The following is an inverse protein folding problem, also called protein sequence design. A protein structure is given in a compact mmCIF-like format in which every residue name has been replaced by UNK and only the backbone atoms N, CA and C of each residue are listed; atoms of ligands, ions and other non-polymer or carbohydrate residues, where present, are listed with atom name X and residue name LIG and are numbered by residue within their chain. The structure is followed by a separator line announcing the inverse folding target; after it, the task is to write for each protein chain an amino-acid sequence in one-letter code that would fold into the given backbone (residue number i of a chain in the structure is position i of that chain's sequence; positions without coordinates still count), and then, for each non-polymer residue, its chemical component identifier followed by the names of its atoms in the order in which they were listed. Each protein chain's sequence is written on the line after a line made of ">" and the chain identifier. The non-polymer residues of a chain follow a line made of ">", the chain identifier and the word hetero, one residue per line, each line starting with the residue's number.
data_IF_914004949685
#
_entry.id   IF_914004949685
#
_cell.length_a   1.000
_cell.length_b   1.000
_cell.length_c   1.000
_cell.angle_alpha   90.00
_cell.angle_beta   90.00
_cell.angle_gamma   90.00
#
_symmetry.space_group_name_H-M   'P 1'
#
loop_
_entity.id
_entity.type
_entity.pdbx_description
1 polymer ?
#
# COMPACT_ATOMS: atom_id res chain seq x y z
N UNK A 1 -36.49 -16.31 18.05
CA UNK A 1 -38.10 -16.49 18.01
C UNK A 1 -38.88 -15.70 19.24
N UNK A 2 -40.07 -14.34 18.64
CA UNK A 2 -40.56 -13.38 19.67
C UNK A 2 -41.57 -14.34 20.06
N UNK A 3 -41.64 -15.55 21.00
CA UNK A 3 -42.12 -16.02 21.96
C UNK A 3 -43.46 -14.99 22.49
N UNK A 4 -44.98 -15.24 21.78
CA UNK A 4 -46.12 -14.59 21.61
C UNK A 4 -46.87 -14.35 20.44
N UNK A 5 -47.78 -13.82 20.47
CA UNK A 5 -48.23 -13.08 19.51
C UNK A 5 -47.82 -12.32 18.43
N UNK A 6 -47.36 -12.10 17.98
CA UNK A 6 -46.09 -10.97 17.07
C UNK A 6 -45.79 -12.02 15.94
N UNK A 7 -45.94 -11.59 14.80
CA UNK A 7 -45.06 -12.10 13.67
C UNK A 7 -43.41 -11.93 13.91
N UNK A 8 -42.73 -12.67 13.45
CA UNK A 8 -41.44 -12.33 13.88
C UNK A 8 -40.63 -11.27 12.46
N UNK A 9 -40.43 -10.31 13.14
CA UNK A 9 -39.66 -9.77 11.60
C UNK A 9 -38.40 -10.01 11.13
N UNK A 10 -38.88 -9.40 10.32
CA UNK A 10 -37.60 -10.06 8.81
C UNK A 10 -36.39 -9.87 8.92
N UNK A 11 -35.77 -8.97 9.79
CA UNK A 11 -34.54 -8.93 9.88
C UNK A 11 -33.41 -10.54 10.01
N UNK A 12 -34.15 -10.83 11.42
CA UNK A 12 -33.32 -12.48 11.59
C UNK A 12 -33.51 -13.47 9.86
N UNK A 13 -34.91 -13.21 9.34
CA UNK A 13 -35.05 -14.23 8.22
C UNK A 13 -33.79 -14.00 7.05
N UNK A 14 -33.66 -12.33 6.76
CA UNK A 14 -32.76 -11.76 5.89
C UNK A 14 -31.46 -12.23 5.96
N UNK A 15 -30.81 -12.32 7.65
CA UNK A 15 -29.65 -12.55 8.06
C UNK A 15 -29.52 -13.96 7.45
N UNK A 16 -30.39 -15.14 8.11
CA UNK A 16 -30.23 -16.29 7.58
C UNK A 16 -30.23 -16.77 6.33
N UNK A 17 -31.10 -16.18 6.01
CA UNK A 17 -30.80 -16.23 4.12
C UNK A 17 -29.76 -15.97 3.63
N UNK A 18 -28.96 -14.97 3.98
CA UNK A 18 -27.57 -14.21 3.40
C UNK A 18 -26.47 -15.66 3.95
N UNK A 19 -26.60 -16.81 5.06
CA UNK A 19 -26.23 -17.60 5.07
C UNK A 19 -26.19 -18.21 3.87
N UNK A 20 -27.29 -18.31 3.35
CA UNK A 20 -28.14 -19.18 2.33
C UNK A 20 -26.90 -18.82 0.97
N UNK A 21 -26.89 -17.42 0.89
CA UNK A 21 -26.49 -16.83 -0.12
C UNK A 21 -24.56 -17.32 -0.03
N UNK A 22 -24.13 -17.83 1.24
CA UNK A 22 -22.73 -18.00 1.24
C UNK A 22 -21.72 -16.75 1.88
N UNK A 23 -22.72 -15.81 2.54
CA UNK A 23 -22.29 -14.54 3.45
C UNK A 23 -21.95 -15.35 4.93
N UNK A 24 -20.53 -14.79 5.17
CA UNK A 24 -20.40 -15.41 6.88
C UNK A 24 -20.93 -14.26 7.59
N UNK A 25 -20.84 -14.42 9.00
CA UNK A 25 -21.55 -13.37 10.26
C UNK A 25 -19.91 -12.62 10.09
N UNK A 26 -20.81 -11.01 9.93
CA UNK A 26 -19.21 -10.10 10.10
C UNK A 26 -19.00 -9.85 11.59
N UNK A 27 -20.07 -10.22 12.94
CA UNK A 27 -19.60 -9.98 14.12
C UNK A 27 -18.89 -10.93 14.75
N UNK A 28 -18.49 -10.86 15.85
CA UNK A 28 -17.55 -11.60 16.79
C UNK A 28 -18.16 -12.53 17.37
N UNK A 29 -18.02 -14.39 16.09
CA UNK A 29 -19.07 -15.43 16.71
C UNK A 29 -18.30 -15.81 17.79
N UNK A 30 -17.37 -15.57 18.63
CA UNK A 30 -16.71 -15.86 19.84
C UNK A 30 -17.23 -15.19 21.24
N UNK A 31 -17.65 -13.88 20.69
CA UNK A 31 -18.09 -13.11 21.73
C UNK A 31 -16.83 -12.10 22.67
N UNK A 32 -16.11 -12.83 23.00
CA UNK A 32 -14.91 -12.28 23.86
C UNK A 32 -13.79 -13.85 23.95
N UNK A 33 -13.65 -14.84 23.49
CA UNK A 33 -12.78 -15.94 24.26
C UNK A 33 -11.42 -15.62 23.49
N UNK A 34 -11.60 -14.68 21.95
CA UNK A 34 -10.36 -14.23 21.64
C UNK A 34 -9.58 -13.37 21.65
N UNK A 35 -10.04 -12.66 23.17
CA UNK A 35 -9.20 -12.04 23.39
C UNK A 35 -9.88 -10.30 23.76
N UNK A 36 -11.23 -10.20 23.73
CA UNK A 36 -12.13 -9.21 23.89
C UNK A 36 -13.14 -9.29 22.46
N UNK A 37 -13.95 -8.61 23.01
CA UNK A 37 -15.21 -8.68 21.62
C UNK A 37 -14.48 -7.56 20.53
N UNK A 38 -14.78 -8.10 18.75
CA UNK A 38 -14.76 -6.94 17.80
C UNK A 38 -15.33 -6.10 17.95
N UNK A 39 -15.83 -4.65 17.35
CA UNK A 39 -16.91 -4.42 17.04
C UNK A 39 -17.27 -4.65 15.53
N UNK A 40 -16.45 -4.86 14.73
CA UNK A 40 -16.83 -5.55 13.53
C UNK A 40 -17.79 -4.58 12.45
N UNK A 41 -18.99 -5.07 12.02
CA UNK A 41 -19.51 -4.17 11.48
C UNK A 41 -21.03 -3.32 11.92
N UNK A 42 -20.92 -4.06 13.02
CA UNK A 42 -22.04 -3.34 13.89
C UNK A 42 -23.52 -3.35 13.11
N UNK A 43 -24.22 -2.24 13.35
CA UNK A 43 -25.92 -1.94 12.82
C UNK A 43 -25.37 -1.98 11.47
N UNK A 44 -24.52 -1.91 10.65
CA UNK A 44 -24.32 -1.59 8.76
C UNK A 44 -24.34 -2.50 8.30
N UNK A 45 -24.14 -3.67 8.70
CA UNK A 45 -24.02 -5.10 8.18
C UNK A 45 -25.90 -6.05 8.36
N UNK A 46 -25.97 -6.40 7.63
CA UNK A 46 -27.09 -7.34 7.40
C UNK A 46 -26.55 -8.79 8.44
N UNK A 47 -25.75 -9.12 8.35
CA UNK A 47 -24.55 -10.27 8.60
C UNK A 47 -24.06 -9.99 9.98
N UNK A 48 -24.27 -8.72 10.90
CA UNK A 48 -24.01 -8.11 12.11
C UNK A 48 -25.21 -8.08 13.28
N UNK A 49 -24.97 -7.08 13.65
CA UNK A 49 -26.50 -6.09 14.28
C UNK A 49 -27.52 -5.44 13.52
N UNK A 50 -26.91 -5.64 12.55
CA UNK A 50 -28.10 -4.75 11.42
C UNK A 50 -29.04 -5.59 11.18
N UNK A 51 -29.31 -6.94 10.89
CA UNK A 51 -30.78 -7.64 11.66
C UNK A 51 -31.29 -7.29 12.76
N UNK A 52 -30.99 -6.97 13.58
CA UNK A 52 -31.72 -6.27 15.07
C UNK A 52 -32.28 -4.53 14.36
N UNK A 53 -32.06 -4.16 13.57
CA UNK A 53 -32.37 -2.75 13.46
C UNK A 53 -33.84 -2.26 13.42
N UNK A 54 -34.34 -1.44 14.03
CA UNK A 54 -35.65 -1.54 14.25
C UNK A 54 -36.53 -2.75 14.44
N UNK A 55 -36.31 -3.13 15.80
CA UNK A 55 -36.53 -4.46 16.04
C UNK A 55 -36.86 -5.20 15.08
N UNK A 56 -35.94 -5.71 14.35
CA UNK A 56 -35.98 -6.83 13.28
C UNK A 56 -36.66 -6.63 12.30
N UNK A 57 -37.09 -4.92 11.96
CA UNK A 57 -37.95 -4.72 10.96
C UNK A 57 -37.35 -4.17 9.58
N UNK A 58 -36.20 -2.78 10.19
CA UNK A 58 -35.84 -2.70 8.65
C UNK A 58 -34.43 -3.24 8.96
N UNK A 59 -33.74 -4.29 8.50
CA UNK A 59 -32.06 -4.50 8.11
C UNK A 59 -32.30 -3.70 7.38
N UNK A 60 -30.84 -3.73 7.79
CA UNK A 60 -29.84 -2.71 6.60
C UNK A 60 -29.85 -2.81 5.13
N UNK A 61 -29.29 -2.11 4.12
CA UNK A 61 -29.28 -2.68 2.84
C UNK A 61 -28.04 -3.44 2.78
N UNK A 62 -27.56 -4.29 2.08
CA UNK A 62 -26.46 -5.54 1.57
C UNK A 62 -25.94 -4.08 1.46
N UNK A 63 -24.13 -4.26 2.19
CA UNK A 63 -23.35 -3.74 1.83
C UNK A 63 -22.76 -4.16 0.52
N UNK A 64 -22.07 -3.60 -0.02
CA UNK A 64 -20.98 -3.85 -1.11
C UNK A 64 -20.26 -5.16 -1.77
N UNK A 65 -19.74 -5.33 -0.04
CA UNK A 65 -19.21 -6.57 0.06
C UNK A 65 -19.91 -8.01 -0.78
N UNK A 66 -21.34 -7.69 0.54
CA UNK A 66 -22.14 -8.80 0.29
C UNK A 66 -22.70 -9.02 -0.91
N UNK A 67 -23.03 -7.86 -1.47
CA UNK A 67 -23.49 -7.62 -3.22
C UNK A 67 -22.28 -8.54 -4.42
N UNK A 68 -21.11 -7.86 -4.29
CA UNK A 68 -19.88 -8.26 -4.65
C UNK A 68 -19.47 -10.09 -4.40
N UNK A 69 -20.00 -10.14 -3.54
CA UNK A 69 -19.45 -11.96 -3.16
C UNK A 69 -20.85 -12.78 -4.35
N UNK A 70 -21.97 -12.22 -4.35
CA UNK A 70 -22.81 -13.23 -4.84
C UNK A 70 -22.94 -12.12 -6.33
N UNK A 71 -22.12 -11.62 -6.82
CA UNK A 71 -22.24 -10.89 -8.34
C UNK A 71 -23.27 -10.26 -8.76
N UNK A 72 -24.22 -9.50 -7.40
CA UNK A 72 -24.97 -8.68 -8.15
C UNK A 72 -24.51 -6.97 -7.99
N UNK A 73 -23.09 -6.83 -7.41
CA UNK A 73 -22.42 -5.35 -8.11
C UNK A 73 -21.10 -5.74 -7.89
N UNK A 74 -19.98 -5.07 -8.86
CA UNK A 74 -18.76 -4.97 -9.12
C UNK A 74 -17.92 -3.59 -9.10
N UNK A 75 -17.03 -3.47 -7.64
CA UNK A 75 -16.81 -2.48 -6.71
C UNK A 75 -15.72 -2.06 -8.34
N UNK A 76 -16.11 -0.55 -8.56
CA UNK A 76 -14.82 0.34 -9.58
C UNK A 76 -14.08 0.39 -8.97
N UNK A 77 -12.32 -0.24 -9.58
CA UNK A 77 -10.76 0.12 -9.12
C UNK A 77 -10.58 1.65 -9.27
N UNK A 78 -10.41 2.46 -8.20
CA UNK A 78 -9.86 3.77 -8.09
C UNK A 78 -8.22 3.67 -8.67
N UNK A 79 -8.31 4.12 -9.65
CA UNK A 79 -6.54 4.11 -10.34
C UNK A 79 -6.13 4.94 -10.41
N UNK A 80 -7.34 6.08 -10.93
CA UNK A 80 -7.02 7.76 -11.23
C UNK A 80 -7.09 8.64 -11.00
N UNK A 81 -6.22 9.90 -10.68
CA UNK A 81 -6.48 10.90 -10.39
C UNK A 81 -8.21 11.82 -11.11
N UNK A 82 -9.06 12.66 -10.19
CA UNK A 82 -9.92 12.77 -10.64
C UNK A 82 -11.19 13.15 -9.80
N UNK A 83 -12.10 13.82 -10.64
CA UNK A 83 -13.57 13.74 -9.34
C UNK A 83 -14.90 12.63 -9.73
N UNK A 84 -15.07 11.97 -8.87
CA UNK A 84 -15.39 10.49 -8.58
C UNK A 84 -16.93 11.12 -8.33
N UNK A 85 -18.06 10.55 -8.99
CA UNK A 85 -19.32 10.34 -8.11
C UNK A 85 -20.17 9.29 -7.64
N UNK A 86 -19.99 8.89 -6.63
CA UNK A 86 -20.54 7.50 -5.79
C UNK A 86 -22.18 7.75 -5.41
N UNK A 87 -23.16 7.59 -6.07
CA UNK A 87 -24.31 6.75 -5.91
C UNK A 87 -24.76 5.58 -5.12
N UNK A 88 -25.85 5.80 -4.55
CA UNK A 88 -25.93 5.03 -3.66
C UNK A 88 -25.50 3.45 -3.76
N UNK A 89 -25.38 2.47 -2.93
CA UNK A 89 -24.96 0.79 -2.57
C UNK A 89 -26.75 0.58 -3.11
N UNK A 90 -27.75 0.96 -3.13
CA UNK A 90 -28.72 0.62 -3.52
C UNK A 90 -28.94 0.15 -5.02
N UNK A 91 -27.84 1.26 -5.99
CA UNK A 91 -28.05 1.24 -7.03
C UNK A 91 -26.72 0.33 -7.88
N UNK A 92 -25.96 -0.49 -6.71
CA UNK A 92 -25.29 -1.50 -6.71
C UNK A 92 -23.76 -0.83 -7.19
N UNK A 93 -23.83 -0.41 -6.85
CA UNK A 93 -22.29 1.31 -7.07
C UNK A 93 -21.36 1.36 -5.76
N UNK A 94 -20.31 0.30 -5.70
CA UNK A 94 -19.04 1.17 -4.82
C UNK A 94 -17.62 1.24 -5.65
N UNK A 95 -16.95 2.08 -4.68
CA UNK A 95 -15.63 1.89 -5.36
C UNK A 95 -14.54 0.80 -4.05
N UNK A 96 -13.39 0.07 -5.11
CA UNK A 96 -12.51 0.04 -4.70
C UNK A 96 -11.10 0.29 -4.42
N UNK A 97 -10.38 0.11 -3.70
CA UNK A 97 -8.86 0.77 -3.36
C UNK A 97 -7.77 -0.47 -3.23
N UNK A 98 -6.87 -0.57 -3.82
CA UNK A 98 -6.19 -2.02 -3.40
C UNK A 98 -4.87 -1.09 -2.20
N UNK A 99 -4.26 -2.06 -0.97
CA UNK A 99 -3.07 -2.12 -0.65
C UNK A 99 -1.98 -2.56 -1.48
N UNK A 100 -0.89 -1.98 -0.94
CA UNK A 100 0.45 -2.78 -1.43
C UNK A 100 0.30 -4.48 -0.81
N UNK A 101 -0.68 -4.92 -0.34
CA UNK A 101 -0.44 -6.14 -0.28
C UNK A 101 -1.93 -6.89 -0.57
N UNK A 102 -1.39 -7.76 -1.74
CA UNK A 102 -2.55 -9.20 -2.34
C UNK A 102 -3.56 -9.01 -1.45
N UNK A 103 -4.89 -9.14 -2.16
CA UNK A 103 -6.18 -9.55 -1.32
C UNK A 103 -6.48 -8.64 0.05
N UNK A 104 -5.76 -7.40 0.22
CA UNK A 104 -5.96 -6.42 2.06
C UNK A 104 -6.61 -4.95 0.69
N UNK A 105 -7.33 -4.79 0.94
CA UNK A 105 -8.16 -3.63 0.25
C UNK A 105 -9.19 -3.07 1.05
N UNK A 106 -9.67 -1.53 0.63
CA UNK A 106 -10.77 -0.65 0.78
C UNK A 106 -12.12 -0.88 0.11
N UNK A 107 -13.17 -0.91 0.50
CA UNK A 107 -14.63 -0.90 -0.06
C UNK A 107 -14.98 0.15 0.56
N UNK A 108 -15.26 0.97 -0.21
CA UNK A 108 -16.33 1.87 -0.48
C UNK A 108 -17.68 2.14 -0.49
N UNK A 109 -18.72 2.64 -0.01
CA UNK A 109 -19.94 2.64 -0.58
C UNK A 109 -21.07 4.03 0.08
N UNK A 110 -21.92 4.58 -0.69
CA UNK A 110 -22.69 5.36 -0.34
C UNK A 110 -23.72 5.03 0.51
N UNK A 111 -24.29 5.22 1.50
CA UNK A 111 -25.35 5.44 2.45
C UNK A 111 -26.40 6.44 1.89
N UNK A 112 -27.49 6.27 1.55
CA UNK A 112 -28.52 7.34 1.54
C UNK A 112 -29.77 6.84 2.64
N UNK A 113 -29.14 7.04 3.98
CA UNK A 113 -30.47 6.51 5.12
C UNK A 113 -31.59 7.53 4.91
N UNK A 114 -31.45 8.76 4.32
CA UNK A 114 -32.55 9.76 4.33
C UNK A 114 -33.63 9.11 3.70
N UNK A 115 -33.11 8.38 2.28
CA UNK A 115 -33.91 8.18 1.47
C UNK A 115 -34.20 7.18 1.34
N UNK A 116 -33.47 6.27 1.57
CA UNK A 116 -33.70 4.32 1.62
C UNK A 116 -34.27 4.05 3.11
N UNK A 117 -35.29 3.58 2.79
CA UNK A 117 -35.84 2.95 4.21
C UNK A 117 -35.26 1.94 4.98
N UNK A 118 -34.06 1.19 4.35
CA UNK A 118 -33.50 -0.40 4.74
C UNK A 118 -32.30 0.56 5.61
N UNK A 119 -31.92 1.73 5.15
CA UNK A 119 -31.07 2.74 5.73
C UNK A 119 -31.38 3.44 6.98
N UNK A 120 -32.82 3.97 6.94
CA UNK A 120 -33.37 5.05 7.85
C UNK A 120 -32.73 4.78 9.61
N UNK A 121 -32.81 3.40 9.91
CA UNK A 121 -32.35 3.38 11.23
C UNK A 121 -31.17 3.35 11.64
N UNK A 122 -30.17 3.77 10.31
CA UNK A 122 -28.45 4.08 10.76
C UNK A 122 -28.86 5.62 11.09
N UNK A 123 -29.48 6.40 10.80
CA UNK A 123 -29.70 7.79 10.90
C UNK A 123 -30.26 8.40 12.35
N UNK A 124 -29.29 7.75 13.11
CA UNK A 124 -29.53 8.36 14.33
C UNK A 124 -29.55 10.17 14.74
N UNK A 125 -28.90 10.78 13.80
CA UNK A 125 -28.70 11.88 13.62
C UNK A 125 -28.33 12.47 11.99
N UNK A 126 -29.03 13.87 11.90
CA UNK A 126 -29.50 14.01 10.50
C UNK A 126 -28.08 13.76 9.64
N UNK A 127 -26.88 13.79 10.24
CA UNK A 127 -25.99 13.94 9.68
C UNK A 127 -24.96 12.07 9.33
N UNK A 128 -25.61 11.28 9.60
CA UNK A 128 -25.29 9.59 9.38
C UNK A 128 -25.45 9.17 7.96
N UNK A 129 -24.96 9.64 7.49
CA UNK A 129 -25.15 9.44 5.70
C UNK A 129 -24.30 9.65 4.76
N UNK A 130 -23.83 9.43 4.18
CA UNK A 130 -22.68 9.42 2.74
C UNK A 130 -21.85 8.47 2.80
N UNK A 131 -20.37 8.65 2.58
CA UNK A 131 -19.25 7.50 2.41
C UNK A 131 -19.36 6.96 3.59
N UNK A 132 -19.18 5.09 3.14
CA UNK A 132 -18.71 4.70 4.10
C UNK A 132 -17.90 3.88 3.85
N UNK A 133 -16.81 3.39 4.34
CA UNK A 133 -15.37 2.70 4.37
C UNK A 133 -15.27 1.79 5.01
N UNK A 134 -15.28 0.19 3.99
CA UNK A 134 -14.88 -0.91 4.84
C UNK A 134 -13.40 -0.88 4.81
N UNK A 135 -12.59 -1.94 5.49
CA UNK A 135 -11.47 -2.85 5.62
C UNK A 135 -11.59 -3.92 5.43
N UNK A 136 -11.00 -4.46 4.28
CA UNK A 136 -10.91 -6.01 4.10
C UNK A 136 -9.26 -6.93 3.76
N UNK A 137 -9.40 -7.63 4.98
CA UNK A 137 -8.19 -8.59 4.39
C UNK A 137 -8.94 -10.36 4.21
N UNK A 138 -8.49 -10.47 3.31
CA UNK A 138 -9.01 -11.74 2.26
C UNK A 138 -7.58 -12.23 1.81
N UNK A 139 -6.40 -11.92 2.70
CA UNK A 139 -4.92 -12.29 2.29
C UNK A 139 -5.35 -14.04 2.61
N UNK A 140 -4.11 -14.51 1.98
CA UNK A 140 -4.27 -16.27 2.55
C UNK A 140 -3.92 -16.92 3.80
N UNK A 141 -3.27 -15.73 4.82
CA UNK A 141 -2.97 -16.21 6.27
C UNK A 141 -4.63 -16.20 6.60
N UNK A 142 -5.39 -15.36 6.26
CA UNK A 142 -7.14 -15.10 6.58
C UNK A 142 -8.21 -15.77 5.95
N UNK A 143 -7.40 -16.40 5.08
CA UNK A 143 -9.02 -17.04 4.17
C UNK A 143 -9.53 -18.34 5.06
N UNK A 144 -8.69 -18.85 5.80
CA UNK A 144 -9.52 -19.79 6.29
C UNK A 144 -10.58 -19.21 7.69
N UNK A 145 -10.51 -17.97 8.04
CA UNK A 145 -11.29 -17.03 9.41
C UNK A 145 -12.45 -17.08 8.54
N UNK A 146 -12.53 -16.60 7.06
CA UNK A 146 -13.64 -16.09 6.49
C UNK A 146 -14.05 -17.65 6.20
N UNK A 147 -13.76 -19.11 5.97
CA UNK A 147 -14.20 -19.82 5.46
C UNK A 147 -14.54 -20.73 7.04
N UNK A 148 -14.08 -20.33 7.99
CA UNK A 148 -14.53 -21.14 9.08
C UNK A 148 -15.85 -20.23 10.26
N UNK A 149 -15.65 -19.04 9.30
CA UNK A 149 -17.43 -18.12 9.37
C UNK A 149 -16.36 -17.42 11.36
N UNK A 150 -14.89 -17.11 11.26
CA UNK A 150 -14.44 -16.52 12.50
C UNK A 150 -13.75 -15.28 11.78
N UNK A 151 -13.74 -14.87 10.72
CA UNK A 151 -13.21 -13.66 10.25
C UNK A 151 -12.96 -12.17 11.52
N UNK A 152 -14.05 -11.94 12.40
CA UNK A 152 -13.90 -11.07 13.26
C UNK A 152 -13.58 -11.54 14.69
N UNK A 153 -13.54 -13.02 15.11
CA UNK A 153 -13.43 -13.10 16.54
C UNK A 153 -12.27 -12.48 16.90
N UNK A 154 -11.16 -12.06 16.46
CA UNK A 154 -9.77 -11.60 16.90
C UNK A 154 -9.87 -9.78 16.41
N UNK A 155 -10.41 -9.15 17.92
CA UNK A 155 -10.19 -7.86 18.03
C UNK A 155 -9.21 -6.95 17.95
N UNK A 156 -7.66 -7.40 17.89
CA UNK A 156 -6.66 -6.85 17.35
C UNK A 156 -6.39 -7.03 15.55
N UNK A 157 -7.01 -8.09 15.40
CA UNK A 157 -7.26 -7.90 13.81
C UNK A 157 -8.85 -8.88 13.22
N UNK A 158 -9.53 -7.65 13.00
CA UNK A 158 -10.81 -8.19 11.96
C UNK A 158 -10.54 -8.04 10.67
N UNK A 159 -10.83 -9.13 10.25
CA UNK A 159 -10.59 -9.37 8.62
C UNK A 159 -11.57 -9.20 7.87
N UNK A 160 -12.79 -8.14 8.37
CA UNK A 160 -13.64 -7.04 7.48
C UNK A 160 -14.17 -6.05 8.82
N UNK A 161 -13.39 -4.66 8.91
CA UNK A 161 -13.48 -3.13 9.84
C UNK A 161 -14.24 -2.48 8.71
N UNK A 162 -15.01 -1.43 10.02
CA UNK A 162 -15.37 -0.10 9.73
C UNK A 162 -14.14 0.91 9.89
N UNK A 163 -13.78 1.57 8.84
CA UNK A 163 -12.98 2.99 8.54
C UNK A 163 -13.51 4.09 8.96
N UNK A 164 -13.24 4.44 9.82
CA UNK A 164 -14.60 5.29 10.97
C UNK A 164 -13.64 6.61 10.43
N UNK A 165 -14.70 7.85 10.05
CA UNK A 165 -14.19 9.25 9.73
C UNK A 165 -13.87 9.65 11.05
N UNK A 166 -13.98 9.29 12.06
CA UNK A 166 -13.23 9.56 13.63
C UNK A 166 -12.46 8.44 14.10
N UNK A 167 -10.93 7.93 13.80
CA UNK A 167 -10.51 7.37 14.07
C UNK A 167 -10.85 6.65 15.69
N UNK A 168 -10.84 5.60 16.34
CA UNK A 168 -10.82 5.26 17.89
C UNK A 168 -11.89 4.08 17.81
N UNK A 169 -11.33 3.14 18.64
CA UNK A 169 -12.15 2.12 18.88
C UNK A 169 -13.37 2.70 20.16
N UNK A 170 -14.27 2.25 19.75
CA UNK A 170 -15.74 2.28 20.79
C UNK A 170 -16.66 1.01 20.69
N UNK A 171 -16.77 0.25 21.84
CA UNK A 171 -17.50 -0.81 21.84
C UNK A 171 -19.13 -0.37 21.43
N UNK A 172 -19.39 0.53 21.28
CA UNK A 172 -20.45 1.61 20.95
C UNK A 172 -20.36 2.86 20.14
N UNK A 173 -20.25 2.26 18.62
CA UNK A 173 -19.82 3.36 17.79
C UNK A 173 -21.10 3.94 16.93
N UNK A 174 -21.29 5.19 17.01
CA UNK A 174 -22.76 5.60 16.57
C UNK A 174 -22.21 6.02 15.78
N UNK A 175 -23.33 5.72 15.04
CA UNK A 175 -22.71 6.38 12.93
C UNK A 175 -22.57 8.00 12.94
N UNK A 176 -22.56 8.46 13.70
CA UNK A 176 -21.55 10.24 13.99
C UNK A 176 -20.52 10.23 14.00
N UNK A 177 -19.77 8.90 13.85
CA UNK A 177 -18.74 8.57 14.19
C UNK A 177 -17.74 8.03 12.58
N UNK A 178 -18.80 7.37 11.82
CA UNK A 178 -18.44 6.46 10.92
C UNK A 178 -18.69 7.20 9.34
N UNK A 179 -19.50 7.73 8.81
CA UNK A 179 -19.93 8.23 7.53
C UNK A 179 -18.16 9.37 7.13
N UNK A 180 -18.15 9.72 6.34
CA UNK A 180 -17.55 10.70 5.87
C UNK A 180 -19.28 11.64 4.82
N UNK A 181 -18.84 13.14 4.89
CA UNK A 181 -18.35 13.86 5.47
C UNK A 181 -19.00 13.79 7.27
N UNK A 182 -19.93 13.11 7.62
CA UNK A 182 -20.88 12.93 8.69
C UNK A 182 -20.81 14.21 9.48
N UNK A 183 -21.25 13.83 10.23
CA UNK A 183 -21.52 14.91 11.77
C UNK A 183 -20.43 15.73 11.87
N UNK A 184 -19.14 15.38 11.91
CA UNK A 184 -18.52 15.90 12.44
C UNK A 184 -17.40 16.22 10.84
N UNK A 185 -18.09 16.06 9.99
CA UNK A 185 -17.62 17.10 8.77
C UNK A 185 -16.27 16.93 8.04
N UNK A 186 -16.03 15.46 8.22
CA UNK A 186 -14.79 14.89 7.86
C UNK A 186 -14.99 14.90 6.56
N UNK A 187 -13.83 15.38 5.54
CA UNK A 187 -13.99 15.31 4.39
C UNK A 187 -12.97 14.97 3.25
N UNK A 188 -11.67 14.97 4.51
CA UNK A 188 -10.62 13.84 3.84
C UNK A 188 -10.45 12.51 4.58
N UNK A 189 -9.83 11.56 3.63
CA UNK A 189 -9.36 10.50 3.62
C UNK A 189 -8.01 9.69 3.32
N UNK A 190 -7.11 9.96 4.23
CA UNK A 190 -5.49 9.44 3.77
C UNK A 190 -4.96 8.13 4.64
N UNK A 191 -3.84 7.82 4.40
CA UNK A 191 -3.15 7.10 5.61
C UNK A 191 -2.69 8.29 6.33
N UNK A 192 -1.94 9.41 5.74
CA UNK A 192 -1.85 10.25 7.17
C UNK A 192 -2.76 10.94 8.10
N UNK A 193 -3.90 10.99 7.49
CA UNK A 193 -5.18 11.89 8.54
C UNK A 193 -5.98 10.64 8.96
N UNK A 194 -5.58 9.39 9.05
CA UNK A 194 -6.40 8.16 9.33
C UNK A 194 -5.71 6.80 9.39
N UNK A 195 -5.67 6.62 10.66
CA UNK A 195 -4.83 5.32 11.02
C UNK A 195 -5.57 4.08 10.56
N UNK A 196 -7.03 4.08 10.93
CA UNK A 196 -7.52 3.04 9.99
C UNK A 196 -7.37 2.96 8.85
N UNK A 197 -6.92 3.88 7.87
CA UNK A 197 -6.79 3.22 6.43
C UNK A 197 -5.56 3.05 5.95
N UNK A 198 -4.87 2.28 6.26
CA UNK A 198 -3.85 1.57 6.23
C UNK A 198 -3.80 -0.42 6.24
N UNK A 199 -3.35 -0.93 5.48
CA UNK A 199 -2.97 -2.16 6.01
C UNK A 199 -2.73 -3.15 7.07
N UNK A 200 -2.91 -3.93 7.13
CA UNK A 200 -2.60 -4.74 8.34
C UNK A 200 -1.38 -4.58 8.57
N UNK A 201 -0.47 -4.84 7.45
CA UNK A 201 0.97 -5.27 7.30
C UNK A 201 1.53 -3.28 6.96
N UNK A 202 0.99 -2.41 7.19
CA UNK A 202 1.04 -1.24 7.65
C UNK A 202 1.78 -0.29 6.17
N UNK A 203 1.06 -1.11 4.95
CA UNK A 203 1.43 -0.86 3.99
C UNK A 203 -0.43 0.54 3.47
N UNK A 204 0.60 1.34 3.18
CA UNK A 204 -0.33 2.68 2.81
C UNK A 204 -1.12 2.50 1.49
N UNK A 205 -2.10 2.63 1.17
CA UNK A 205 -2.70 3.01 -0.81
C UNK A 205 -2.31 4.35 -0.83
N UNK A 206 -2.62 4.07 -2.26
CA UNK A 206 -1.78 5.05 -3.14
C UNK A 206 -2.67 5.88 -2.81
N UNK A 207 -3.96 5.90 -2.66
CA UNK A 207 -5.50 6.35 -3.23
C UNK A 207 -5.22 7.85 -2.17
N UNK A 208 -5.57 8.63 -1.95
CA UNK A 208 -6.20 9.60 -0.61
C UNK A 208 -7.60 10.54 -1.60
N UNK A 209 -8.50 10.51 -0.50
CA UNK A 209 -9.97 11.46 -0.63
C UNK A 209 -10.02 12.49 -0.45
N UNK A 210 -10.51 13.40 -0.87
CA UNK A 210 -10.83 14.94 -0.37
C UNK A 210 -12.23 15.22 -0.86
N UNK A 211 -12.29 16.73 -0.44
CA UNK A 211 -13.27 17.26 -0.96
C UNK A 211 -15.00 16.05 -0.66
N UNK A 212 -14.73 15.61 -0.01
CA UNK A 212 -15.98 14.99 0.22
C UNK A 212 -17.20 15.50 0.73
N UNK A 213 -18.02 15.10 -0.44
CA UNK A 213 -19.66 16.21 0.45
C UNK A 213 -20.71 15.47 -0.37
N UNK A 214 -21.82 15.52 -0.01
CA UNK A 214 -23.36 14.84 -0.01
C UNK A 214 -23.78 16.22 -0.95
N UNK A 215 -24.13 15.44 -2.26
CA UNK A 215 -24.82 16.10 -3.61
C UNK A 215 -26.26 15.34 -3.98
N UNK A 216 -27.02 16.01 -3.23
CA UNK A 216 -28.37 14.90 -3.11
C UNK A 216 -28.27 13.49 -2.77
N UNK A 217 -28.39 12.28 -3.56
CA UNK A 217 -28.25 10.99 -3.05
C UNK A 217 -26.79 10.77 -3.10
N UNK A 218 -26.07 11.37 -3.57
CA UNK A 218 -24.48 11.12 -4.18
C UNK A 218 -23.82 11.74 -3.35
N UNK A 219 -22.31 10.70 -3.28
CA UNK A 219 -21.43 11.20 -2.92
C UNK A 219 -20.64 11.87 -3.90
N UNK A 220 -19.91 13.10 -3.69
CA UNK A 220 -19.06 13.48 -4.33
C UNK A 220 -17.30 13.62 -3.99
N UNK A 221 -16.27 12.98 -4.33
CA UNK A 221 -15.12 13.45 -4.06
C UNK A 221 -14.06 13.70 -4.68
N UNK A 222 -13.03 14.19 -4.23
CA UNK A 222 -11.96 14.33 -5.50
C UNK A 222 -10.63 13.07 -4.94
N UNK A 223 -10.29 12.53 -5.81
CA UNK A 223 -9.38 11.46 -5.67
C UNK A 223 -7.82 11.90 -5.98
N UNK A 224 -7.06 11.38 -5.29
CA UNK A 224 -5.43 11.45 -5.72
C UNK A 224 -4.89 10.68 -5.61
N UNK A 225 -4.47 9.99 -6.63
CA UNK A 225 -3.39 8.60 -6.46
C UNK A 225 -1.46 8.95 -6.71
N UNK A 226 -1.25 8.38 -5.44
CA UNK A 226 0.39 8.02 -6.16
C UNK A 226 0.51 7.26 -7.16
N UNK A 227 0.76 8.15 -7.85
CA UNK A 227 1.31 7.11 -9.63
C UNK A 227 2.48 5.85 -9.11
N UNK A 228 1.97 4.72 -9.46
CA UNK A 228 2.75 3.86 -8.89
C UNK A 228 4.23 3.55 -9.73
N UNK A 229 5.28 4.97 -9.29
CA UNK A 229 6.48 4.91 -9.48
C UNK A 229 7.24 3.71 -9.79
N UNK A 230 7.57 3.36 -10.97
CA UNK A 230 8.56 2.20 -11.10
C UNK A 230 10.08 3.21 -10.92
N UNK A 231 10.65 2.63 -9.84
CA UNK A 231 12.13 2.86 -9.65
C UNK A 231 12.88 1.88 -9.38
N UNK A 232 13.92 2.21 -9.24
CA UNK A 232 15.27 0.94 -8.61
C UNK A 232 16.38 1.53 -8.66
N UNK A 233 16.81 0.81 -7.35
CA UNK A 233 18.22 1.09 -6.79
C UNK A 233 19.06 0.36 -7.26
N UNK A 234 20.55 0.11 -7.48
CA UNK A 234 21.35 -0.45 -7.68
C UNK A 234 22.89 0.12 -6.91
N UNK A 235 22.90 -0.35 -6.13
CA UNK A 235 23.90 0.33 -4.93
C UNK A 235 25.25 -0.84 -4.86
N UNK A 236 26.34 0.49 -4.60
CA UNK A 236 27.51 -0.62 -4.60
C UNK A 236 28.23 0.12 -3.10
N UNK A 237 29.78 -0.03 -2.72
CA UNK A 237 30.29 0.27 -1.56
C UNK A 237 29.58 1.86 -0.92
N UNK A 238 29.92 2.40 -1.89
CA UNK A 238 30.11 4.06 -1.65
C UNK A 238 28.74 4.96 -1.95
N UNK A 239 28.58 4.35 -3.17
CA UNK A 239 27.04 4.89 -3.84
C UNK A 239 26.71 3.88 -4.33
N UNK A 240 25.42 4.79 -4.98
CA UNK A 240 24.41 4.17 -5.55
C UNK A 240 23.69 4.92 -6.44
N UNK A 241 22.83 4.15 -7.72
CA UNK A 241 22.16 4.57 -8.88
C UNK A 241 21.21 4.46 -8.82
N UNK A 242 19.94 5.26 -8.79
CA UNK A 242 18.55 5.44 -8.72
C UNK A 242 18.33 5.73 -10.29
N UNK A 243 17.69 5.06 -11.14
CA UNK A 243 16.46 5.29 -12.17
C UNK A 243 15.50 5.36 -11.99
N UNK A 244 14.09 5.60 -12.93
CA UNK A 244 12.95 5.72 -12.44
C UNK A 244 12.47 5.77 -14.00
N UNK A 245 11.26 5.35 -14.04
CA UNK A 245 10.32 5.98 -15.19
C UNK A 245 9.30 6.75 -14.92
N UNK A 246 9.52 8.05 -15.74
CA UNK A 246 8.44 9.13 -15.70
C UNK A 246 8.63 10.49 -16.54
N UNK A 247 8.52 11.11 -16.44
CA UNK A 247 8.37 12.46 -17.04
C UNK A 247 9.83 12.89 -16.81
N UNK A 248 10.54 13.00 -17.94
CA UNK A 248 11.97 13.69 -18.23
C UNK A 248 11.86 15.02 -17.51
N UNK A 249 10.84 15.61 -18.65
CA UNK A 249 10.68 17.24 -17.99
C UNK A 249 10.55 17.63 -16.90
N UNK A 250 10.16 16.77 -15.87
CA UNK A 250 9.43 16.87 -14.13
C UNK A 250 10.63 17.14 -13.43
N UNK A 251 10.62 17.86 -12.73
CA UNK A 251 11.10 18.06 -11.06
C UNK A 251 10.85 16.85 -10.60
N UNK A 252 11.88 15.94 -9.93
CA UNK A 252 12.34 14.96 -8.95
C UNK A 252 12.51 15.63 -7.43
N UNK A 253 12.72 15.20 -6.35
CA UNK A 253 13.05 15.51 -5.29
C UNK A 253 13.41 13.74 -5.03
N UNK A 254 14.45 13.96 -4.58
CA UNK A 254 15.24 12.64 -3.99
C UNK A 254 15.68 12.86 -2.70
N UNK A 255 15.53 11.76 -1.65
CA UNK A 255 15.47 11.36 -0.47
C UNK A 255 15.99 10.55 -0.09
N UNK A 256 17.09 10.72 0.59
CA UNK A 256 17.50 9.35 1.20
C UNK A 256 18.29 9.34 2.83
N UNK A 257 17.82 8.37 3.46
CA UNK A 257 18.29 8.68 4.84
C UNK A 257 18.69 7.34 5.84
N UNK A 258 19.69 7.23 6.62
CA UNK A 258 20.64 6.57 7.50
C UNK A 258 20.70 6.59 9.07
N UNK A 259 20.99 5.83 9.49
CA UNK A 259 21.17 6.22 11.45
C UNK A 259 20.79 7.81 11.60
N UNK A 260 19.56 8.05 10.99
CA UNK A 260 19.17 9.37 11.59
C UNK A 260 19.83 11.13 11.31
N UNK A 261 20.30 11.07 9.67
CA UNK A 261 21.19 11.73 8.64
C UNK A 261 20.34 11.63 7.31
N UNK A 262 19.62 12.63 6.99
CA UNK A 262 18.46 12.43 6.14
C UNK A 262 19.57 13.82 5.22
N UNK A 263 19.74 13.33 3.66
CA UNK A 263 20.02 13.96 2.50
C UNK A 263 19.03 14.38 1.23
N UNK A 264 18.97 15.54 0.73
CA UNK A 264 17.80 15.63 -0.22
C UNK A 264 18.66 16.21 -1.60
N UNK A 265 17.96 15.94 -3.05
CA UNK A 265 18.34 16.57 -3.66
C UNK A 265 16.69 16.48 -4.77
N UNK A 266 16.90 17.95 -5.49
CA UNK A 266 15.98 18.21 -6.62
C UNK A 266 16.89 18.00 -7.77
N UNK A 267 16.23 17.27 -8.59
CA UNK A 267 16.52 17.06 -10.13
C UNK A 267 15.40 17.23 -11.04
N UNK A 268 16.08 17.89 -12.39
CA UNK A 268 15.24 17.87 -14.18
C UNK A 268 15.88 17.63 -14.75
N UNK A 269 14.75 17.04 -16.13
CA UNK A 269 15.95 16.77 -17.47
C UNK A 269 16.32 15.44 -17.37
N UNK A 270 15.92 14.71 -16.38
CA UNK A 270 16.84 13.14 -16.05
C UNK A 270 15.72 12.26 -15.47
N UNK A 271 15.98 11.10 -15.59
CA UNK A 271 15.99 10.04 -15.38
C UNK A 271 16.40 8.79 -14.26
N UNK A 272 17.73 9.32 -13.88
CA UNK A 272 18.49 8.71 -13.31
C UNK A 272 19.39 9.70 -12.63
N UNK A 273 19.91 9.37 -10.95
CA UNK A 273 20.12 10.07 -10.33
C UNK A 273 21.41 9.29 -9.21
N UNK A 274 22.57 9.80 -9.56
CA UNK A 274 23.84 9.05 -8.65
C UNK A 274 23.96 9.54 -7.61
N UNK A 275 23.26 8.76 -6.26
CA UNK A 275 23.83 8.90 -4.84
C UNK A 275 25.42 8.72 -4.44
N UNK A 276 25.80 9.78 -4.46
CA UNK A 276 27.65 9.16 -3.73
C UNK A 276 27.23 9.88 -1.75
N UNK A 277 28.88 9.26 -1.48
CA UNK A 277 29.03 9.47 0.20
C UNK A 277 28.39 8.69 0.72
N UNK A 278 28.01 7.65 0.11
CA UNK A 278 27.16 6.69 1.22
C UNK A 278 28.58 5.68 1.94
N UNK A 279 28.04 5.57 3.13
CA UNK A 279 28.66 4.29 3.95
C UNK A 279 29.08 3.14 3.67
N UNK A 280 29.23 2.11 3.59
CA UNK A 280 29.70 0.81 3.21
C UNK A 280 28.84 -0.06 4.22
N UNK A 281 28.17 -1.54 3.76
CA UNK A 281 27.75 -2.08 4.71
C UNK A 281 26.01 -1.37 5.66
N UNK A 282 25.79 -0.78 4.89
CA UNK A 282 24.47 0.67 5.75
C UNK A 282 23.36 0.35 4.97
N UNK A 283 22.35 -0.14 6.03
CA UNK A 283 20.70 0.34 4.97
C UNK A 283 20.59 1.86 5.10
N UNK A 284 19.66 2.27 3.93
CA UNK A 284 19.41 3.57 3.05
C UNK A 284 18.14 3.07 3.08
N UNK A 285 16.83 4.15 3.41
CA UNK A 285 15.74 4.26 3.26
C UNK A 285 15.89 5.19 1.98
N UNK A 286 14.86 5.53 0.99
CA UNK A 286 15.10 6.14 0.02
C UNK A 286 13.73 6.39 -0.68
N UNK A 287 13.66 7.71 -0.75
CA UNK A 287 12.38 8.42 -1.31
C UNK A 287 12.15 9.24 -2.57
N UNK A 288 11.86 8.89 -3.82
CA UNK A 288 11.95 9.57 -4.84
C UNK A 288 10.00 10.00 -5.36
N UNK A 289 9.83 12.13 -5.57
CA UNK A 289 8.76 11.90 -5.67
C UNK A 289 8.91 13.15 -6.62
N UNK A 290 7.58 12.84 -6.79
CA UNK A 290 7.53 14.04 -8.22
C UNK A 290 7.35 15.69 -7.37
N UNK A 291 7.85 16.56 -8.17
CA UNK A 291 7.62 18.25 -7.37
C UNK A 291 6.23 18.47 -8.08
N UNK A 292 4.98 18.40 -7.63
CA UNK A 292 3.73 18.50 -8.73
C UNK A 292 2.52 19.22 -7.35
N UNK A 293 1.77 20.14 -7.63
CA UNK A 293 0.66 20.31 -7.64
C UNK A 293 -0.69 19.45 -8.09
N UNK A 294 -0.37 19.06 -8.79
CA UNK A 294 -1.53 17.92 -9.79
C UNK A 294 -0.89 16.55 -9.79
N UNK A 295 0.13 15.75 -9.55
CA UNK A 295 0.44 14.87 -10.00
C UNK A 295 1.43 14.42 -8.85
N UNK A 296 1.01 13.18 -7.89
CA UNK A 296 1.71 12.60 -7.20
C UNK A 296 2.18 11.29 -7.21
N UNK A 297 3.50 11.50 -7.82
CA UNK A 297 4.31 10.46 -8.49
C UNK A 297 5.23 10.26 -7.40
N UNK A 298 5.46 9.26 -6.53
CA UNK A 298 5.99 9.27 -5.91
C UNK A 298 6.67 7.56 -5.12
N UNK A 299 7.54 7.00 -5.28
CA UNK A 299 8.35 5.92 -4.73
C UNK A 299 9.02 5.60 -3.30
N UNK A 300 8.92 4.54 -2.36
CA UNK A 300 9.72 4.81 -1.09
C UNK A 300 10.91 3.19 -1.84
N UNK A 301 12.04 2.83 -1.57
CA UNK A 301 13.19 2.27 -1.61
C UNK A 301 13.57 1.97 -0.17
N UNK A 302 14.48 0.61 -0.19
CA UNK A 302 15.12 0.09 0.94
C UNK A 302 16.41 -0.53 0.20
N UNK A 303 17.55 0.13 0.47
CA UNK A 303 18.49 -0.73 -0.22
C UNK A 303 19.82 -0.79 1.05
N UNK A 304 20.63 -1.65 0.62
CA UNK A 304 21.74 -1.92 1.63
C UNK A 304 23.25 -0.99 0.20
N UNK A 305 24.09 -0.75 1.04
CA UNK A 305 25.67 -0.64 0.21
C UNK A 305 26.62 -1.66 0.59
N UNK A 306 26.92 -2.06 -0.22
CA UNK A 306 28.13 -3.33 -0.71
C UNK A 306 29.27 -3.05 1.17
N UNK A 307 29.58 -4.18 1.45
CA UNK A 307 30.35 -4.13 2.35
C UNK A 307 31.68 -3.63 2.21
N UNK A 308 32.49 -2.77 3.01
CA UNK A 308 34.21 -2.80 2.13
C UNK A 308 34.75 -4.15 2.44
N UNK A 309 35.35 -4.52 0.88
CA UNK A 309 36.27 -5.83 1.12
C UNK A 309 37.86 -5.46 1.35
N UNK A 310 37.97 -5.67 2.32
CA UNK A 310 40.07 -5.71 2.66
C UNK A 310 40.17 -6.49 1.79
N UNK A 311 41.16 -6.35 0.78
CA UNK A 311 41.53 -7.25 0.22
C UNK A 311 42.83 -7.54 0.53
N UNK A 312 43.36 -8.60 1.05
CA UNK A 312 44.89 -8.71 1.94
C UNK A 312 45.57 -8.64 0.79
N UNK A 313 45.55 -9.25 -0.47
CA UNK A 313 46.52 -8.87 -1.73
C UNK A 313 45.68 -9.09 -3.23
N UNK A 314 45.75 -7.78 -4.27
CA UNK A 314 45.64 -7.96 -5.05
C UNK A 314 46.69 -8.00 -5.88
N UNK A 315 46.91 -9.01 -6.79
CA UNK A 315 48.18 -8.93 -7.36
C UNK A 315 47.58 -8.68 -8.70
N UNK A 316 48.48 -8.21 -9.85
CA UNK A 316 48.67 -7.88 -11.28
C UNK A 316 49.25 -9.07 -11.85
N UNK A 317 48.60 -9.83 -12.64
CA UNK A 317 49.48 -11.28 -13.12
C UNK A 317 50.15 -10.88 -14.20
N UNK A 318 51.57 -11.35 -13.93
CA UNK A 318 52.39 -10.97 -15.46
C UNK A 318 52.98 -12.47 -15.13
N UNK A 319 54.03 -12.56 -16.17
CA UNK A 319 54.20 -13.72 -16.32
C UNK A 319 55.81 -13.93 -15.19
N UNK A 320 55.92 -14.83 -14.52
CA UNK A 320 56.89 -14.78 -13.53
C UNK A 320 57.97 -14.79 -14.15
N UNK A 321 58.92 -15.22 -15.06
CA UNK A 321 60.04 -15.33 -16.04
C UNK A 321 60.11 -14.76 -17.13
N UNK A 322 61.33 -14.16 -17.37
CA UNK A 322 61.30 -13.05 -18.20
C UNK A 322 60.40 -13.61 -19.93
N UNK A 323 59.85 -12.70 -20.26
CA UNK A 323 58.87 -12.54 -21.66
C UNK A 323 59.83 -11.73 -22.82
N UNK A 324 59.82 -12.09 -24.04
CA UNK A 324 60.30 -11.19 -25.23
C UNK A 324 59.43 -10.53 -25.63
N UNK A 325 59.65 -9.47 -25.72
CA UNK A 325 59.11 -7.62 -26.43
C UNK A 325 58.01 -8.39 -27.63
N UNK A 326 57.89 -9.74 -27.98
CA UNK A 326 57.06 -10.19 -28.94
C UNK A 326 55.99 -11.32 -28.46
N UNK A 327 56.14 -11.37 -26.98
CA UNK A 327 55.14 -11.89 -26.31
C UNK A 327 53.93 -11.09 -25.40
N UNK A 328 52.93 -11.26 -26.24
CA UNK A 328 51.64 -10.87 -25.66
C UNK A 328 51.30 -11.39 -23.66
N UNK A 329 51.26 -10.11 -23.09
CA UNK A 329 50.95 -10.05 -21.72
C UNK A 329 49.13 -9.96 -21.72
N UNK A 330 48.73 -10.77 -20.83
CA UNK A 330 47.31 -10.66 -20.67
C UNK A 330 47.43 -9.89 -18.78
N UNK A 331 46.82 -8.99 -19.25
CA UNK A 331 46.32 -8.16 -18.06
C UNK A 331 45.54 -8.73 -17.14
N UNK A 332 45.45 -9.29 -15.74
CA UNK A 332 44.31 -9.77 -15.36
C UNK A 332 44.70 -9.85 -14.07
N UNK A 333 43.59 -9.63 -13.02
CA UNK A 333 44.11 -9.79 -11.11
C UNK A 333 43.83 -11.01 -10.68
N UNK A 334 44.70 -11.67 -9.95
CA UNK A 334 44.83 -12.86 -9.68
C UNK A 334 44.30 -12.79 -7.56
N UNK A 335 43.88 -13.35 -6.87
CA UNK A 335 43.58 -13.15 -5.54
C UNK A 335 42.35 -12.21 -5.03
N UNK A 336 41.61 -11.82 -6.33
CA UNK A 336 40.49 -10.78 -5.87
C UNK A 336 39.20 -11.58 -5.26
N UNK A 337 38.65 -11.55 -4.28
CA UNK A 337 37.33 -12.12 -3.80
C UNK A 337 36.11 -10.66 -3.64
N UNK A 338 35.08 -11.05 -4.54
CA UNK A 338 34.05 -10.02 -4.76
C UNK A 338 33.83 -9.29 -5.69
N UNK A 339 33.16 -8.33 -6.11
CA UNK A 339 32.35 -8.27 -7.58
C UNK A 339 33.26 -6.93 -7.65
N UNK A 340 34.32 -6.70 -9.15
CA UNK A 340 34.85 -6.00 -9.49
C UNK A 340 33.93 -5.37 -10.60
N UNK A 341 33.55 -3.85 -10.35
CA UNK A 341 32.48 -3.09 -11.48
C UNK A 341 33.24 -2.66 -12.70
N UNK A 342 34.15 -2.52 -12.41
CA UNK A 342 35.34 -2.00 -13.36
C UNK A 342 36.76 -2.12 -12.81
N UNK A 343 37.63 -1.99 -13.71
CA UNK A 343 38.79 -2.56 -13.92
C UNK A 343 39.46 -0.68 -14.89
N UNK A 344 40.05 -0.30 -14.41
CA UNK A 344 40.76 0.65 -15.34
C UNK A 344 42.34 0.18 -15.54
N UNK A 345 42.99 -0.22 -16.79
CA UNK A 345 44.86 -0.70 -16.94
C UNK A 345 44.91 0.61 -16.93
N UNK A 346 46.64 0.79 -16.60
CA UNK A 346 47.10 1.69 -17.00
C UNK A 346 48.58 0.62 -17.44
N UNK A 347 49.49 1.21 -18.66
CA UNK A 347 50.64 0.48 -18.55
C UNK A 347 51.74 2.17 -18.76
N UNK A 348 52.44 2.43 -17.89
CA UNK A 348 53.43 3.65 -17.73
C UNK A 348 52.72 4.48 -18.04
N UNK A 349 51.97 4.70 -16.93
CA UNK A 349 50.83 5.98 -16.74
C UNK A 349 49.90 6.37 -17.88
N UNK A 350 50.00 5.64 -18.98
CA UNK A 350 48.70 5.35 -19.96
C UNK A 350 47.84 4.16 -19.79
N UNK A 351 46.55 4.97 -20.00
CA UNK A 351 45.44 3.84 -19.66
C UNK A 351 45.09 3.27 -20.94
N UNK A 352 44.78 2.15 -20.92
CA UNK A 352 44.96 1.28 -21.68
C UNK A 352 43.91 -0.16 -21.72
N UNK A 353 42.36 0.22 -23.03
CA UNK A 353 41.24 -0.68 -22.76
C UNK A 353 42.04 -1.90 -23.01
N UNK A 354 42.72 -2.68 -23.85
CA UNK A 354 43.56 -3.67 -24.64
C UNK A 354 43.59 -4.35 -23.18
N UNK A 355 42.96 -5.47 -22.76
CA UNK A 355 44.20 -6.00 -21.23
C UNK A 355 44.74 -7.21 -22.25
N UNK A 356 45.06 -7.56 -23.86
CA UNK A 356 46.40 -8.20 -24.10
C UNK A 356 46.94 -7.48 -25.28
N UNK A 357 48.53 -7.61 -24.78
CA UNK A 357 48.84 -6.50 -25.31
C UNK A 357 50.27 -7.41 -25.28
N UNK A 358 50.90 -6.74 -26.30
CA UNK A 358 52.71 -6.49 -26.16
C UNK A 358 53.32 -5.19 -25.77
N UNK A 359 54.41 -5.36 -25.03
CA UNK A 359 55.26 -4.47 -24.44
C UNK A 359 56.65 -4.38 -25.13
N UNK A 360 57.24 -3.04 -25.27
CA UNK A 360 58.35 -2.83 -25.67
C UNK A 360 59.78 -3.60 -24.86
N UNK A 361 60.59 -3.81 -25.29
CA UNK A 361 61.74 -3.95 -24.49
C UNK A 361 62.26 -2.95 -23.72
N UNK A 362 62.20 -3.60 -22.12
CA UNK A 362 62.54 -2.66 -21.06
C UNK A 362 61.29 -2.75 -19.82
N UNK A 363 61.43 -2.15 -19.12
CA UNK A 363 60.95 -2.06 -17.47
C UNK A 363 59.47 -1.30 -18.09
N UNK A 364 58.73 -2.14 -17.63
CA UNK A 364 57.04 -1.34 -17.31
C UNK A 364 56.05 -1.31 -16.12
N UNK A 365 55.38 -0.40 -16.09
CA UNK A 365 54.92 -0.26 -14.75
C UNK A 365 53.61 -0.49 -15.09
N UNK A 366 53.03 -1.63 -14.38
CA UNK A 366 51.34 -2.03 -14.70
C UNK A 366 50.27 -1.48 -13.47
N UNK A 367 49.48 -0.78 -13.52
CA UNK A 367 48.96 -0.31 -12.91
C UNK A 367 47.26 -0.66 -13.04
N UNK A 368 46.77 -1.87 -11.97
CA UNK A 368 45.06 -1.93 -12.14
C UNK A 368 44.46 -1.04 -10.99
#
# INVERSE_FOLDING_TARGET
>A
LNGGYQMTAIGTFCHEFGHVLGWPDFYDTDYSASGGTAPALESFSLMCSGSYNNNSRTPPSVNILERWMVGWAEPEEVTENGLYTLAPVSENKGYLVQTPTTNDYFLLENRDTRNNKWDQPLNSAAACRGLLVYHVDYTSRYVPQWSYNTLNNNPAHECMKLVRSVPGRSSYDVPQKTFFPGANNITSLSPETNADYISWNSGKPSVSFSDIKLDGSQVRLSVKTKANLKAEVSARQYDALLTWEGDPAAEWEITWKSAGIQRSETVTGCNAFHITGLSPATEYALSIAQVSDTVDSSKDLIFNTEPTYTYKSVRICVPDEGYTHDTPVMLSLLDYRGKIGRIDWYIDNRKTENTYTTLAAGEHTIMA
#
